data_IF_128135557636
#
_entry.id   IF_128135557636
#
_cell.length_a   1.000
_cell.length_b   1.000
_cell.length_c   1.000
_cell.angle_alpha   90.00
_cell.angle_beta   90.00
_cell.angle_gamma   90.00
#
_symmetry.space_group_name_H-M   'P 1'
#
loop_
_entity.id
_entity.type
_entity.pdbx_description
1 polymer ?
#
# COMPACT_ATOMS: atom_id res chain seq x y z
N UNK A 1 -40.69 4.22 12.97
CA UNK A 1 -39.65 3.55 12.28
C UNK A 1 -38.59 2.60 12.08
N UNK A 2 -38.56 1.86 11.73
CA UNK A 2 -37.89 0.70 11.25
C UNK A 2 -36.66 1.27 10.16
N UNK A 3 -35.61 1.45 10.64
CA UNK A 3 -34.32 1.29 9.12
C UNK A 3 -33.73 0.40 8.95
N UNK A 4 -34.27 -0.17 7.80
CA UNK A 4 -34.21 -1.56 7.16
C UNK A 4 -32.60 -1.04 6.47
N UNK A 5 -31.30 -0.97 7.22
CA UNK A 5 -29.65 -0.70 6.92
C UNK A 5 -29.53 -1.96 5.69
N UNK A 6 -29.54 -1.77 4.27
CA UNK A 6 -29.44 -3.36 3.77
C UNK A 6 -27.89 -2.67 3.06
N UNK A 7 -26.86 -3.37 3.78
CA UNK A 7 -25.36 -3.17 3.48
C UNK A 7 -25.02 -4.32 2.25
N UNK A 8 -24.08 -3.74 1.38
CA UNK A 8 -23.74 -4.50 0.34
C UNK A 8 -22.99 -5.55 0.84
N UNK A 9 -23.20 -7.13 0.45
CA UNK A 9 -22.18 -7.88 0.59
C UNK A 9 -20.37 -8.26 0.53
N UNK A 10 -19.78 -8.26 1.14
CA UNK A 10 -18.12 -7.91 1.50
C UNK A 10 -18.06 -9.22 0.28
N UNK A 11 -17.07 -8.74 -0.82
CA UNK A 11 -16.34 -10.00 -1.15
C UNK A 11 -14.94 -10.23 -0.18
N UNK A 12 -14.92 -11.33 0.50
CA UNK A 12 -13.97 -11.52 1.71
C UNK A 12 -12.57 -11.87 1.14
N UNK A 13 -12.36 -12.58 -0.08
CA UNK A 13 -11.31 -13.08 -0.87
C UNK A 13 -10.76 -11.67 -1.65
N UNK A 14 -11.15 -10.91 -2.32
CA UNK A 14 -10.67 -9.78 -3.02
C UNK A 14 -10.56 -8.97 -1.87
N UNK A 15 -11.10 -8.78 -1.05
CA UNK A 15 -10.92 -7.39 -0.19
C UNK A 15 -9.72 -8.51 0.88
N UNK A 16 -9.38 -9.47 0.85
CA UNK A 16 -8.16 -9.93 1.39
C UNK A 16 -6.80 -9.49 0.67
N UNK A 17 -6.97 -9.70 -0.32
CA UNK A 17 -5.98 -9.68 -1.72
C UNK A 17 -5.76 -8.30 -2.10
N UNK A 18 -6.52 -7.26 -1.95
CA UNK A 18 -6.42 -5.62 -1.99
C UNK A 18 -5.56 -5.33 -0.47
N UNK A 19 -5.50 -5.89 0.84
CA UNK A 19 -4.69 -5.93 1.96
C UNK A 19 -3.86 -6.03 1.63
N UNK A 20 -3.48 -7.06 1.39
CA UNK A 20 -2.26 -7.80 1.20
C UNK A 20 -1.33 -7.12 -0.07
N UNK A 21 -1.99 -7.07 -1.20
CA UNK A 21 -1.24 -6.06 -1.97
C UNK A 21 -0.91 -5.09 -1.69
N UNK A 22 -1.64 -4.15 -0.98
CA UNK A 22 -1.24 -2.47 -0.20
C UNK A 22 -0.24 -3.58 0.85
N UNK A 23 0.21 -4.50 1.52
CA UNK A 23 1.27 -4.34 2.44
C UNK A 23 2.18 -4.77 1.59
N UNK A 24 2.37 -5.63 0.95
CA UNK A 24 3.16 -5.96 0.03
C UNK A 24 3.75 -4.27 -0.71
N UNK A 25 3.12 -3.99 -1.28
CA UNK A 25 3.45 -2.08 -1.91
C UNK A 25 4.35 -1.49 -0.62
N UNK A 26 3.65 -1.64 0.62
CA UNK A 26 4.47 -0.98 1.59
C UNK A 26 5.40 -1.72 1.88
N UNK A 27 6.07 -2.40 1.75
CA UNK A 27 7.03 -3.06 1.82
C UNK A 27 8.15 -2.84 0.55
N UNK A 28 7.99 -2.84 -0.41
CA UNK A 28 8.45 -2.51 -1.30
C UNK A 28 9.22 -0.61 -1.46
N UNK A 29 7.98 0.00 -0.71
CA UNK A 29 8.33 1.28 -0.49
C UNK A 29 9.31 1.98 0.39
N UNK A 30 9.55 0.65 1.47
CA UNK A 30 9.87 0.71 2.62
C UNK A 30 11.97 0.95 1.92
N UNK A 31 11.76 -0.58 1.07
CA UNK A 31 12.99 -0.67 0.23
C UNK A 31 13.33 0.27 -0.61
N UNK A 32 12.85 1.12 -1.26
CA UNK A 32 12.99 1.78 -2.03
C UNK A 32 13.85 3.20 -2.01
N UNK A 33 14.99 3.60 -2.20
CA UNK A 33 15.99 4.86 -2.26
C UNK A 33 15.48 5.73 -3.05
N UNK A 34 15.54 7.15 -2.27
CA UNK A 34 15.18 8.04 -2.48
C UNK A 34 16.20 8.64 -3.37
N UNK A 35 17.70 8.00 -3.72
CA UNK A 35 18.66 8.50 -4.78
C UNK A 35 18.35 7.75 -5.97
N UNK A 36 18.06 7.08 -6.04
CA UNK A 36 17.53 5.77 -7.53
C UNK A 36 17.10 7.07 -8.75
N UNK A 37 16.55 7.98 -8.61
CA UNK A 37 15.94 8.97 -9.42
C UNK A 37 16.80 10.21 -9.52
N UNK A 38 18.05 10.00 -9.79
CA UNK A 38 19.27 11.24 -10.08
C UNK A 38 19.31 11.68 -12.00
N UNK A 39 18.52 12.22 -12.58
CA UNK A 39 18.50 12.76 -13.68
C UNK A 39 19.89 12.23 -14.27
N UNK A 40 20.51 11.55 -15.45
CA UNK A 40 21.31 11.37 -15.92
C UNK A 40 21.86 11.81 -16.68
N UNK A 41 22.71 13.29 -16.00
CA UNK A 41 23.12 14.66 -17.03
C UNK A 41 24.32 14.00 -17.94
N UNK A 42 23.87 13.09 -19.02
CA UNK A 42 25.27 13.44 -20.29
C UNK A 42 24.41 14.05 -21.09
N UNK A 43 25.29 15.48 -21.44
CA UNK A 43 24.92 16.51 -22.43
C UNK A 43 25.30 15.48 -23.80
N UNK A 44 24.20 15.93 -24.41
CA UNK A 44 24.46 15.44 -25.67
C UNK A 44 24.51 17.11 -26.51
N UNK A 45 25.81 17.10 -27.03
CA UNK A 45 25.97 18.59 -27.70
C UNK A 45 26.00 17.90 -29.04
N UNK A 46 24.68 19.04 -29.51
CA UNK A 46 24.24 18.83 -30.88
C UNK A 46 25.24 19.97 -31.52
N UNK A 47 25.30 20.31 -32.49
CA UNK A 47 26.13 21.03 -33.73
C UNK A 47 25.48 21.72 -34.58
N UNK A 48 24.57 21.72 -34.68
CA UNK A 48 23.05 22.08 -35.41
C UNK A 48 22.38 22.97 -34.60
N UNK A 49 22.36 24.83 -34.58
CA UNK A 49 21.25 25.26 -34.48
C UNK A 49 19.62 24.86 -34.63
N UNK A 50 18.89 24.46 -33.28
CA UNK A 50 17.31 24.23 -33.46
C UNK A 50 16.98 25.74 -33.69
N UNK A 51 16.13 26.44 -34.51
CA UNK A 51 15.00 27.02 -34.45
C UNK A 51 14.41 27.00 -33.02
N UNK A 52 14.41 28.36 -33.00
CA UNK A 52 13.27 28.69 -31.06
C UNK A 52 12.39 28.45 -31.72
N UNK A 53 12.00 26.74 -30.91
CA UNK A 53 10.54 26.32 -30.29
C UNK A 53 10.25 27.36 -29.34
N UNK A 54 9.14 27.86 -29.52
CA UNK A 54 8.33 28.14 -27.79
C UNK A 54 7.90 27.05 -26.99
N UNK A 55 8.55 26.15 -27.24
CA UNK A 55 7.84 25.24 -26.38
C UNK A 55 9.34 24.32 -25.50
N UNK A 56 8.81 25.38 -24.70
CA UNK A 56 10.28 24.49 -23.45
C UNK A 56 10.13 23.57 -22.74
N UNK A 57 10.35 22.09 -23.31
CA UNK A 57 10.21 21.29 -22.42
C UNK A 57 11.38 20.62 -22.30
N UNK A 58 11.97 21.02 -20.68
CA UNK A 58 13.29 20.43 -20.38
C UNK A 58 12.71 19.51 -19.55
N UNK A 59 13.66 18.42 -20.22
CA UNK A 59 13.28 16.77 -20.09
C UNK A 59 13.58 16.65 -18.57
N UNK A 60 14.69 17.48 -18.19
CA UNK A 60 15.18 17.90 -16.47
C UNK A 60 14.37 18.25 -15.90
N UNK A 61 13.51 19.07 -16.12
CA UNK A 61 12.43 20.00 -15.27
C UNK A 61 11.44 19.07 -15.08
N UNK A 62 10.60 18.37 -15.74
CA UNK A 62 9.66 16.98 -16.19
C UNK A 62 10.38 15.73 -15.39
N UNK A 63 11.52 15.40 -15.45
CA UNK A 63 12.12 14.66 -14.32
C UNK A 63 11.93 14.63 -12.91
N UNK A 64 12.70 16.30 -12.52
CA UNK A 64 12.26 16.13 -11.61
C UNK A 64 11.25 16.44 -10.73
N UNK A 65 10.12 16.79 -11.27
CA UNK A 65 8.51 17.26 -11.05
C UNK A 65 8.27 15.65 -11.07
N UNK A 66 8.22 14.41 -11.62
CA UNK A 66 7.80 13.18 -11.42
C UNK A 66 8.56 12.52 -10.36
N UNK A 67 9.77 13.22 -10.00
CA UNK A 67 10.50 12.40 -8.85
C UNK A 67 9.91 12.96 -7.25
N UNK A 68 10.11 14.36 -7.56
CA UNK A 68 8.77 14.78 -6.12
C UNK A 68 7.38 14.36 -5.68
N UNK A 69 6.55 14.20 -7.24
CA UNK A 69 5.80 13.70 -6.75
C UNK A 69 5.29 12.08 -6.79
N UNK A 70 6.48 10.87 -6.94
CA UNK A 70 6.30 10.13 -6.35
C UNK A 70 6.74 9.95 -4.93
N UNK A 71 7.90 10.50 -4.89
CA UNK A 71 8.46 10.36 -3.51
C UNK A 71 7.04 11.44 -2.30
N UNK A 72 6.48 12.25 -2.48
CA UNK A 72 5.35 12.33 -2.16
C UNK A 72 4.41 11.61 -1.76
N UNK A 73 3.53 10.82 -2.63
CA UNK A 73 3.01 9.24 -2.88
C UNK A 73 3.79 8.55 -2.25
N UNK A 74 5.27 7.89 -2.06
CA UNK A 74 5.62 7.04 -1.04
C UNK A 74 5.31 7.33 0.05
N UNK A 75 5.57 8.46 0.57
CA UNK A 75 5.86 8.99 1.98
C UNK A 75 4.20 9.14 2.16
N UNK A 76 3.26 9.58 1.73
CA UNK A 76 1.97 9.78 1.91
C UNK A 76 1.07 8.10 1.79
N UNK A 77 1.42 7.38 1.34
CA UNK A 77 1.14 5.51 1.46
C UNK A 77 1.71 5.20 2.67
N UNK A 78 2.95 5.55 2.99
CA UNK A 78 3.73 4.72 4.05
C UNK A 78 2.63 5.29 5.50
N UNK A 79 2.63 7.03 5.85
CA UNK A 79 2.47 7.12 6.82
C UNK A 79 0.49 6.99 6.49
N UNK A 80 0.26 6.46 5.71
CA UNK A 80 -1.31 6.04 5.51
C UNK A 80 -1.34 4.64 6.14
N UNK A 81 -0.46 3.42 5.92
CA UNK A 81 -0.52 2.39 6.29
C UNK A 81 -0.52 2.25 7.78
N UNK A 82 1.06 3.37 7.89
CA UNK A 82 0.97 2.77 9.66
C UNK A 82 0.14 3.92 10.47
N UNK A 83 -0.39 4.73 10.40
CA UNK A 83 -1.61 5.28 10.46
C UNK A 83 -3.01 4.47 11.06
N UNK A 84 -3.04 3.37 9.98
CA UNK A 84 -4.52 2.41 10.06
C UNK A 84 -3.89 1.64 10.93
N UNK A 85 -2.92 0.75 10.87
CA UNK A 85 -2.26 -0.06 11.51
C UNK A 85 -2.47 0.57 13.23
N UNK A 86 -2.32 1.68 13.45
CA UNK A 86 -2.03 2.07 15.31
C UNK A 86 -3.59 2.28 15.37
N UNK A 87 -4.60 2.28 14.46
CA UNK A 87 -5.73 2.17 15.06
C UNK A 87 -6.45 0.84 15.39
N UNK A 88 -5.72 -0.19 14.56
CA UNK A 88 -6.14 -1.65 15.47
C UNK A 88 -5.59 -2.13 16.66
N UNK A 89 -6.19 -2.81 17.58
CA UNK A 89 -6.14 -2.73 18.60
C UNK A 89 -4.77 -3.80 18.90
N UNK A 90 -4.21 -4.29 19.95
CA UNK A 90 -2.90 -4.25 20.20
C UNK A 90 -2.25 -5.71 19.75
N UNK A 91 -3.59 -6.77 20.04
CA UNK A 91 -3.73 -8.28 19.91
C UNK A 91 -3.58 -8.16 17.94
N UNK A 92 -4.07 -7.10 17.40
CA UNK A 92 -4.36 -7.00 15.81
C UNK A 92 -3.14 -6.75 15.34
N UNK A 93 -2.80 -5.35 15.85
CA UNK A 93 -1.30 -4.55 15.16
C UNK A 93 -0.41 -5.83 15.47
N UNK A 94 -0.16 -6.65 16.79
CA UNK A 94 1.01 -7.12 17.02
C UNK A 94 1.21 -8.53 15.61
N UNK A 95 -0.28 -8.72 14.99
CA UNK A 95 -0.32 -9.58 14.40
C UNK A 95 0.44 -9.23 12.62
N UNK A 96 -0.18 -8.06 12.91
CA UNK A 96 -0.06 -7.28 11.47
C UNK A 96 1.57 -6.70 11.14
N UNK A 97 2.06 -5.94 12.68
CA UNK A 97 3.61 -5.51 12.15
C UNK A 97 4.27 -6.85 12.47
N UNK A 98 4.20 -8.03 13.45
CA UNK A 98 5.51 -8.79 13.53
C UNK A 98 5.60 -9.67 11.99
N UNK A 99 4.37 -10.01 11.46
CA UNK A 99 3.88 -10.30 9.69
C UNK A 99 4.09 -9.68 8.70
N UNK A 100 3.89 -8.51 8.80
CA UNK A 100 3.74 -7.70 7.26
C UNK A 100 4.74 -6.73 7.03
N UNK A 101 5.41 -6.21 8.44
CA UNK A 101 5.70 -4.25 8.62
C UNK A 101 7.69 -4.84 8.94
N UNK A 102 7.68 -6.16 9.93
CA UNK A 102 8.83 -6.76 10.20
C UNK A 102 10.64 -7.13 9.17
N UNK A 103 9.97 -6.15 8.23
CA UNK A 103 11.23 -6.33 7.00
C UNK A 103 11.54 -7.78 6.97
N UNK A 104 11.95 -8.83 7.40
CA UNK A 104 11.90 -10.55 7.17
C UNK A 104 11.15 -11.54 7.03
N UNK A 105 11.01 -12.39 5.73
CA UNK A 105 10.13 -13.23 5.25
C UNK A 105 9.69 -13.90 6.44
N UNK A 106 8.86 -13.58 7.37
CA UNK A 106 8.91 -14.09 8.49
C UNK A 106 7.71 -15.06 8.42
N UNK A 107 7.51 -16.56 8.65
CA UNK A 107 6.27 -17.47 8.07
C UNK A 107 5.19 -17.36 9.55
N UNK A 108 4.20 -17.40 9.15
CA UNK A 108 3.05 -17.71 10.14
C UNK A 108 3.30 -17.91 11.42
N UNK A 109 3.94 -19.32 11.31
CA UNK A 109 3.91 -20.41 12.20
C UNK A 109 4.89 -19.34 13.42
N UNK A 110 6.19 -18.58 13.00
CA UNK A 110 7.20 -17.93 13.47
C UNK A 110 6.35 -17.05 14.57
N UNK A 111 5.70 -16.14 13.59
CA UNK A 111 4.81 -15.16 14.22
C UNK A 111 4.01 -15.92 15.47
N UNK A 112 3.15 -17.10 15.38
CA UNK A 112 1.59 -17.14 16.40
C UNK A 112 2.78 -17.61 17.62
N UNK A 113 4.03 -17.89 17.06
CA UNK A 113 4.99 -18.98 18.72
C UNK A 113 5.41 -17.94 18.98
N UNK A 114 5.56 -16.79 18.84
CA UNK A 114 6.75 -15.44 18.88
C UNK A 114 5.68 -14.43 19.99
N UNK A 115 4.39 -14.87 19.62
CA UNK A 115 3.73 -14.05 20.04
C UNK A 115 2.85 -14.72 21.06
N UNK A 116 3.21 -15.97 21.21
CA UNK A 116 2.27 -16.80 22.44
C UNK A 116 0.71 -17.58 22.33
N UNK A 117 0.68 -17.37 21.00
CA UNK A 117 -0.95 -17.63 20.38
C UNK A 117 -0.85 -18.84 19.57
N UNK A 118 -2.04 -19.88 20.25
CA UNK A 118 -2.31 -20.71 19.27
C UNK A 118 -2.60 -20.60 18.08
N UNK A 119 -2.45 -21.73 16.66
CA UNK A 119 -2.73 -21.44 15.41
C UNK A 119 -3.91 -20.40 15.12
N UNK A 120 -5.44 -21.56 15.86
CA UNK A 120 -6.95 -20.88 15.72
C UNK A 120 -6.76 -19.84 16.31
N UNK A 121 -6.21 -19.23 17.37
CA UNK A 121 -6.77 -17.83 17.92
C UNK A 121 -5.57 -16.86 16.69
N UNK A 122 -4.54 -17.44 16.28
CA UNK A 122 -3.67 -15.92 15.57
C UNK A 122 -4.45 -16.36 13.79
N UNK A 123 -5.40 -17.12 13.46
CA UNK A 123 -5.84 -16.82 12.28
C UNK A 123 -7.16 -15.80 12.38
N UNK A 124 -7.33 -16.46 13.21
CA UNK A 124 -9.12 -15.24 13.74
C UNK A 124 -8.63 -13.75 14.49
N UNK A 125 -7.38 -13.52 14.69
CA UNK A 125 -7.12 -11.96 15.09
C UNK A 125 -6.64 -12.15 13.33
N UNK A 126 -5.75 -12.37 12.75
CA UNK A 126 -5.14 -12.06 11.53
C UNK A 126 -6.66 -11.95 10.60
N UNK A 127 -7.65 -12.74 10.40
CA UNK A 127 -8.46 -12.19 9.82
C UNK A 127 -9.43 -10.87 10.19
N UNK A 128 -9.33 -10.82 11.61
CA UNK A 128 -10.17 -9.52 12.10
C UNK A 128 -9.54 -8.13 12.01
N UNK A 129 -8.14 -8.07 12.13
CA UNK A 129 -7.15 -7.28 11.37
C UNK A 129 -7.33 -6.87 10.01
N UNK A 130 -7.41 -7.82 9.24
CA UNK A 130 -7.43 -7.47 7.93
C UNK A 130 -8.96 -6.63 7.41
N UNK A 131 -10.06 -7.17 7.93
CA UNK A 131 -11.44 -6.37 7.66
C UNK A 131 -11.55 -5.04 8.12
N UNK A 132 -10.75 -4.77 9.40
CA UNK A 132 -10.66 -3.26 10.12
C UNK A 132 -9.45 -2.98 9.30
N UNK A 133 -8.29 -3.42 8.59
CA UNK A 133 -7.88 -2.58 7.91
C UNK A 133 -8.52 -2.33 6.52
N UNK A 134 -9.16 -2.57 5.93
CA UNK A 134 -10.08 -2.83 4.85
C UNK A 134 -10.88 -1.38 5.08
N UNK A 135 -11.60 -1.38 6.21
CA UNK A 135 -12.24 -0.60 6.28
C UNK A 135 -11.88 0.79 6.47
N UNK A 136 -10.88 0.48 7.59
CA UNK A 136 -10.19 1.90 7.83
C UNK A 136 -9.68 2.86 6.37
N UNK A 137 -8.95 1.88 5.18
CA UNK A 137 -7.86 2.07 4.51
C UNK A 137 -9.31 2.42 3.43
N UNK A 138 -10.55 1.88 3.54
CA UNK A 138 -11.72 2.28 2.15
C UNK A 138 -10.93 1.54 1.18
N UNK A 139 -10.68 0.37 1.20
CA UNK A 139 -10.40 -1.15 0.40
C UNK A 139 -10.88 -2.39 -0.02
N UNK A 140 -11.71 -2.14 0.97
CA UNK A 140 -12.94 -3.24 0.65
C UNK A 140 -14.14 -3.15 -0.33
N UNK A 141 -13.78 -4.66 -1.07
CA UNK A 141 -14.43 -4.64 -2.42
C UNK A 141 -15.75 -5.15 -2.20
N UNK A 142 -17.13 -4.94 -2.45
CA UNK A 142 -18.16 -5.20 -2.31
C UNK A 142 -18.39 -6.51 -3.52
N UNK A 143 -19.57 -7.38 -3.44
CA UNK A 143 -19.69 -8.44 -4.87
C UNK A 143 -21.22 -7.23 -5.04
N UNK A 144 -20.97 -7.30 -6.25
CA UNK A 144 -22.62 -7.25 -7.19
C UNK A 144 -23.35 -7.64 -6.96
N UNK A 145 -24.28 -6.90 -6.88
CA UNK A 145 -25.71 -7.92 -7.02
C UNK A 145 -26.10 -8.95 -7.65
N UNK A 146 -25.59 -8.14 -8.93
CA UNK A 146 -25.19 -9.06 -10.19
C UNK A 146 -23.94 -9.89 -10.65
N UNK A 147 -23.62 -10.92 -10.75
CA UNK A 147 -22.34 -11.41 -10.94
C UNK A 147 -21.46 -10.62 -12.02
N UNK A 148 -20.91 -9.17 -11.98
CA UNK A 148 -19.66 -9.06 -12.97
C UNK A 148 -19.49 -8.37 -11.89
N UNK A 149 -17.92 -8.43 -11.17
CA UNK A 149 -17.13 -7.35 -10.77
C UNK A 149 -16.72 -6.00 -11.67
N UNK A 150 -16.26 -4.69 -11.00
CA UNK A 150 -15.80 -3.60 -11.49
C UNK A 150 -15.05 -3.25 -10.45
#
# INVERSE_FOLDING_TARGET
MQLTFNLPEIDRDLTRLAVESLLGKYQVYLLMDPEEYEPKITSSFKLVSVAPSNQFHSTTEETAIKRVDMERKRRDLLKRVQRAVNRLNYQERSVIINRYMAGDDVYDYEVYNELGFSERKYYRIKARAFYKLAFILRIEVYKNKDGEAV
#
